data_IF_201796325371
#
_entry.id   IF_201796325371
#
_cell.length_a   1.000
_cell.length_b   1.000
_cell.length_c   1.000
_cell.angle_alpha   90.00
_cell.angle_beta   90.00
_cell.angle_gamma   90.00
#
_symmetry.space_group_name_H-M   'P 1'
#
loop_
_entity.id
_entity.type
_entity.pdbx_description
1 polymer ?
#
# COMPACT_ATOMS: atom_id res chain seq x y z
N UNK A 1 30.41 15.71 3.64
CA UNK A 1 30.05 16.13 2.72
C UNK A 1 29.05 16.03 1.53
N UNK A 2 27.82 16.39 2.08
CA UNK A 2 26.12 15.83 1.41
C UNK A 2 25.80 17.12 0.52
N UNK A 3 25.76 16.68 -0.53
CA UNK A 3 26.16 17.68 -1.97
C UNK A 3 26.14 16.79 -3.18
N UNK A 4 26.76 15.70 -3.28
CA UNK A 4 26.84 14.74 -4.80
C UNK A 4 25.61 14.78 -5.76
N UNK A 5 24.44 15.24 -5.19
CA UNK A 5 23.11 15.07 -6.13
C UNK A 5 22.91 13.59 -6.08
N UNK A 6 23.05 12.59 -5.06
CA UNK A 6 21.74 11.77 -4.98
C UNK A 6 20.19 11.76 -4.91
N UNK A 7 19.86 12.65 -3.92
CA UNK A 7 18.64 13.09 -4.28
C UNK A 7 18.43 13.79 -5.69
N UNK A 8 18.73 14.36 -6.03
CA UNK A 8 18.25 14.84 -7.56
C UNK A 8 18.38 14.13 -8.13
N UNK A 9 19.41 12.82 -8.58
CA UNK A 9 19.18 11.68 -9.37
C UNK A 9 18.29 10.57 -9.04
N UNK A 10 17.73 10.43 -7.75
CA UNK A 10 16.75 9.53 -7.37
C UNK A 10 15.26 9.88 -7.93
N UNK A 11 15.23 11.09 -7.65
CA UNK A 11 13.97 12.39 -7.86
C UNK A 11 13.68 11.84 -9.85
N UNK A 12 14.83 12.19 -10.73
CA UNK A 12 14.89 12.15 -12.55
C UNK A 12 14.80 10.54 -12.27
N UNK A 13 14.99 9.74 -11.76
CA UNK A 13 14.80 8.47 -11.88
C UNK A 13 13.26 7.60 -11.36
N UNK A 14 12.96 8.50 -10.73
CA UNK A 14 11.38 8.32 -9.91
C UNK A 14 10.39 9.11 -11.11
N UNK A 15 10.75 10.04 -12.17
CA UNK A 15 10.14 10.90 -12.69
C UNK A 15 9.39 11.85 -12.17
N UNK A 16 10.04 12.79 -11.18
CA UNK A 16 9.70 13.38 -10.31
C UNK A 16 10.77 15.06 -10.61
N UNK A 17 11.26 14.96 -11.76
CA UNK A 17 12.31 15.93 -12.25
C UNK A 17 12.77 15.73 -13.77
N UNK A 18 12.80 16.43 -14.71
CA UNK A 18 13.89 15.97 -15.88
C UNK A 18 15.28 16.42 -15.90
N UNK A 19 15.52 15.41 -16.37
CA UNK A 19 17.21 15.50 -16.36
C UNK A 19 17.82 16.36 -17.54
N UNK A 20 19.06 17.28 -16.91
CA UNK A 20 19.52 18.10 -17.44
C UNK A 20 19.95 18.43 -18.67
N UNK A 21 20.33 16.77 -19.29
CA UNK A 21 20.59 16.62 -20.74
C UNK A 21 20.19 15.08 -20.73
N UNK A 22 20.19 14.20 -21.96
CA UNK A 22 19.82 13.12 -22.28
C UNK A 22 18.58 12.18 -21.95
N UNK A 23 18.28 11.35 -21.60
CA UNK A 23 17.19 10.30 -21.82
C UNK A 23 17.04 9.27 -20.67
N UNK A 24 15.94 9.55 -19.86
CA UNK A 24 15.88 8.21 -19.22
C UNK A 24 14.88 7.23 -19.53
N UNK A 25 14.86 6.07 -19.31
CA UNK A 25 13.51 5.44 -19.65
C UNK A 25 13.62 4.13 -18.59
N UNK A 26 12.16 3.96 -18.51
CA UNK A 26 12.21 2.87 -17.25
C UNK A 26 11.11 1.40 -17.75
N UNK A 27 11.52 0.10 -17.36
CA UNK A 27 10.49 -1.27 -17.92
C UNK A 27 10.26 -1.15 -16.71
N UNK A 28 8.70 -1.43 -16.52
CA UNK A 28 8.02 -1.81 -15.23
C UNK A 28 8.22 -0.75 -13.93
N UNK A 29 7.05 -0.83 -13.25
CA UNK A 29 6.44 -0.08 -11.84
C UNK A 29 8.15 0.71 -11.17
N UNK A 30 7.88 1.88 -11.10
CA UNK A 30 9.43 2.01 -9.86
C UNK A 30 8.19 2.79 -8.83
N UNK A 31 9.04 2.37 -7.37
CA UNK A 31 8.77 3.00 -6.38
C UNK A 31 9.75 3.63 -5.85
N UNK A 32 9.14 5.13 -5.39
CA UNK A 32 10.46 5.62 -4.55
C UNK A 32 10.05 6.05 -3.27
N UNK A 33 10.76 6.57 -2.10
CA UNK A 33 10.69 7.07 -1.33
C UNK A 33 10.98 8.16 -0.95
N UNK A 34 10.53 9.17 -0.82
CA UNK A 34 10.91 10.20 -0.60
C UNK A 34 12.01 10.97 1.14
N UNK A 35 13.42 11.22 0.76
CA UNK A 35 13.68 11.42 2.28
C UNK A 35 13.07 12.13 3.27
N UNK A 36 11.93 12.96 2.99
CA UNK A 36 11.28 13.67 4.05
C UNK A 36 9.62 12.90 3.16
N UNK A 37 8.67 11.96 4.31
CA UNK A 37 7.97 11.38 4.13
C UNK A 37 6.60 12.05 4.23
N UNK A 38 6.98 13.41 4.60
CA UNK A 38 6.10 14.28 5.16
C UNK A 38 4.47 14.57 3.96
N UNK A 39 5.11 13.79 2.71
CA UNK A 39 4.54 14.75 1.50
C UNK A 39 3.29 13.82 1.31
N UNK A 40 2.40 13.53 2.18
CA UNK A 40 1.15 13.15 2.52
C UNK A 40 0.49 13.17 3.80
N UNK A 41 -1.22 13.02 3.57
CA UNK A 41 -1.80 13.39 4.95
C UNK A 41 -1.46 12.11 5.68
N UNK A 42 -1.12 13.32 6.77
CA UNK A 42 -0.90 12.91 8.61
C UNK A 42 -1.60 12.16 9.12
N UNK A 43 -3.23 12.46 8.86
CA UNK A 43 -4.07 12.17 9.68
C UNK A 43 -4.05 10.46 9.21
N UNK A 44 -3.83 10.15 8.17
CA UNK A 44 -3.48 8.38 8.12
C UNK A 44 -2.66 7.58 8.07
N UNK A 45 -3.45 6.63 8.97
CA UNK A 45 -2.52 5.60 9.84
C UNK A 45 -1.29 5.53 8.69
N UNK A 46 -0.02 5.33 9.01
CA UNK A 46 1.34 4.90 8.30
C UNK A 46 0.61 3.22 7.63
N UNK A 47 0.06 2.27 8.63
CA UNK A 47 -0.63 1.07 8.13
C UNK A 47 -1.57 1.37 6.85
N UNK A 48 -2.23 1.99 7.15
CA UNK A 48 -2.85 2.64 5.50
C UNK A 48 -2.69 3.23 4.27
N UNK A 49 -1.14 3.80 4.82
CA UNK A 49 -0.40 4.06 3.17
C UNK A 49 0.64 3.12 2.77
N UNK A 50 0.66 2.07 3.25
CA UNK A 50 1.50 0.58 3.27
C UNK A 50 0.48 0.24 2.42
N UNK A 51 -0.76 -0.10 2.99
CA UNK A 51 -1.50 -1.14 2.25
C UNK A 51 -2.06 -0.48 1.13
N UNK A 52 -2.14 0.44 1.18
CA UNK A 52 -2.44 1.62 -0.45
C UNK A 52 -1.52 1.23 -1.59
N UNK A 53 0.28 1.64 -0.76
CA UNK A 53 0.73 1.83 -1.69
C UNK A 53 1.03 0.27 -2.66
N UNK A 54 0.68 -0.80 -1.88
CA UNK A 54 0.52 -2.14 -2.36
C UNK A 54 -0.84 -2.60 -2.94
N UNK A 55 -1.34 -1.76 -3.30
CA UNK A 55 -2.77 -2.06 -3.59
C UNK A 55 -3.73 -2.92 -2.79
N UNK A 56 -3.43 -3.04 -1.53
CA UNK A 56 -4.50 -3.69 -0.58
C UNK A 56 -5.54 -2.91 -0.25
N UNK A 57 -5.64 -1.80 0.17
CA UNK A 57 -6.69 -0.72 0.86
C UNK A 57 -8.16 -1.35 0.15
N UNK A 58 -8.44 -1.89 -0.91
CA UNK A 58 -9.74 -1.90 -1.34
C UNK A 58 -10.04 -3.75 -0.99
N UNK A 59 -8.73 -4.59 -0.14
CA UNK A 59 -9.01 -5.70 0.31
C UNK A 59 -8.72 -5.77 1.74
N UNK A 60 -8.57 -5.03 2.18
CA UNK A 60 -8.60 -4.52 3.40
C UNK A 60 -10.14 -3.96 3.95
N UNK A 61 -10.60 -2.89 2.84
CA UNK A 61 -11.69 -2.80 3.16
C UNK A 61 -12.90 -3.68 3.69
N UNK A 62 -12.77 -4.52 1.82
CA UNK A 62 -13.49 -5.53 1.65
C UNK A 62 -13.36 -6.85 3.04
N UNK A 63 -12.88 -7.05 3.70
CA UNK A 63 -12.37 -8.02 4.82
C UNK A 63 -13.18 -7.42 6.04
N UNK A 64 -12.95 -6.00 6.20
CA UNK A 64 -14.07 -5.31 7.21
C UNK A 64 -15.31 -4.85 7.33
N UNK A 65 -15.85 -4.98 5.69
CA UNK A 65 -17.22 -5.24 5.56
C UNK A 65 -18.01 -6.46 5.59
N UNK A 66 -17.06 -7.42 5.25
CA UNK A 66 -17.17 -9.03 5.65
C UNK A 66 -17.66 -8.90 6.98
N UNK A 67 -16.59 -8.82 8.11
CA UNK A 67 -16.56 -8.58 9.30
C UNK A 67 -17.70 -7.97 10.07
N UNK A 68 -17.96 -7.08 9.62
CA UNK A 68 -19.35 -6.81 10.12
C UNK A 68 -20.63 -7.37 9.89
N UNK A 69 -20.49 -8.04 8.77
CA UNK A 69 -21.78 -8.50 8.83
C UNK A 69 -21.50 -9.98 8.79
N UNK A 70 -20.62 -10.43 9.32
CA UNK A 70 -20.53 -11.75 10.05
C UNK A 70 -21.13 -12.15 11.40
N UNK A 71 -21.71 -10.58 11.90
CA UNK A 71 -21.77 -10.57 12.79
C UNK A 71 -23.61 -10.53 12.71
N UNK A 72 -24.32 -10.63 11.56
CA UNK A 72 -25.41 -10.67 11.43
C UNK A 72 -26.08 -11.67 12.00
N UNK A 73 -27.74 -11.31 12.63
CA UNK A 73 -28.49 -12.05 13.07
C UNK A 73 -29.22 -13.14 12.10
N UNK A 74 -28.92 -12.21 10.59
CA UNK A 74 -29.36 -13.38 9.69
C UNK A 74 -28.42 -14.40 9.00
N UNK A 75 -28.86 -15.64 8.87
CA UNK A 75 -27.74 -16.78 8.49
C UNK A 75 -26.96 -16.37 7.34
N UNK A 76 -28.40 -16.04 6.01
CA UNK A 76 -27.73 -15.90 4.99
C UNK A 76 -26.72 -14.96 4.81
N UNK A 77 -26.67 -13.44 5.28
CA UNK A 77 -25.96 -13.11 5.16
C UNK A 77 -24.72 -12.92 6.13
N UNK A 78 -25.33 -14.02 7.51
CA UNK A 78 -23.51 -14.48 7.38
C UNK A 78 -22.81 -15.52 6.72
N UNK A 79 -23.36 -16.34 6.48
CA UNK A 79 -22.90 -17.46 5.69
C UNK A 79 -22.34 -16.75 4.46
N UNK A 80 -22.92 -15.25 3.44
CA UNK A 80 -22.52 -14.95 2.75
C UNK A 80 -21.13 -13.93 3.12
N UNK A 81 -21.15 -13.53 4.16
CA UNK A 81 -20.24 -12.55 4.54
C UNK A 81 -18.83 -13.65 5.10
N UNK A 82 -18.95 -14.77 5.70
CA UNK A 82 -18.02 -15.88 5.87
C UNK A 82 -17.23 -15.99 4.40
N UNK A 83 -17.99 -16.30 3.51
CA UNK A 83 -17.25 -16.57 2.31
C UNK A 83 -16.49 -15.47 1.58
N UNK A 84 -16.90 -14.31 1.70
CA UNK A 84 -16.46 -12.87 1.23
C UNK A 84 -14.73 -12.77 1.72
N UNK A 85 -15.12 -13.01 3.86
CA UNK A 85 -14.03 -12.98 4.52
C UNK A 85 -12.76 -13.91 4.05
N UNK A 86 -13.44 -15.23 3.80
CA UNK A 86 -11.87 -16.09 3.19
C UNK A 86 -11.52 -15.54 2.17
N UNK A 87 -12.56 -15.18 1.12
CA UNK A 87 -11.04 -14.55 0.14
C UNK A 87 -10.61 -13.69 0.56
N UNK A 88 -11.36 -12.20 0.25
CA UNK A 88 -10.69 -11.19 1.15
C UNK A 88 -8.88 -11.50 1.86
N UNK A 89 -9.54 -12.68 2.78
CA UNK A 89 -8.60 -13.21 3.40
C UNK A 89 -7.29 -13.53 3.09
N UNK A 90 -7.74 -14.35 1.63
CA UNK A 90 -6.71 -15.29 1.20
C UNK A 90 -5.95 -14.10 0.42
N UNK A 91 -6.38 -13.17 -0.17
CA UNK A 91 -6.07 -11.93 -1.06
C UNK A 91 -4.95 -11.16 -0.48
N UNK A 92 -5.27 -10.78 1.02
CA UNK A 92 -4.28 -10.41 2.04
C UNK A 92 -2.98 -10.84 2.24
N UNK A 93 -3.63 -12.14 2.75
CA UNK A 93 -2.28 -13.14 2.76
C UNK A 93 -1.01 -13.04 1.28
N UNK A 94 -1.70 -13.48 0.37
CA UNK A 94 -1.16 -13.50 -1.07
C UNK A 94 -0.29 -12.30 -1.49
N UNK A 95 -1.36 -10.98 -0.75
CA UNK A 95 -0.79 -9.93 -1.11
C UNK A 95 0.56 -9.15 0.19
N UNK A 96 1.16 -9.96 1.12
CA UNK A 96 1.65 -10.01 1.91
C UNK A 96 1.52 -9.16 3.23
N UNK A 97 0.18 -8.85 3.17
CA UNK A 97 -0.44 -8.15 4.43
C UNK A 97 0.01 -8.48 5.74
N UNK A 98 0.50 -9.94 5.89
CA UNK A 98 1.19 -10.30 7.35
C UNK A 98 2.43 -9.95 7.55
N UNK A 99 3.11 -9.64 5.90
CA UNK A 99 4.63 -9.23 5.83
C UNK A 99 4.48 -7.36 6.64
N UNK A 100 3.61 -6.81 5.87
CA UNK A 100 3.50 -5.46 6.20
C UNK A 100 3.22 -5.14 8.02
N UNK A 101 2.17 -6.09 8.06
CA UNK A 101 2.18 -5.87 9.88
C UNK A 101 3.45 -6.08 10.64
N UNK A 102 4.23 -7.23 10.15
CA UNK A 102 5.14 -7.51 11.26
C UNK A 102 6.31 -6.55 10.98
N UNK A 103 6.61 -5.99 9.98
CA UNK A 103 7.74 -4.85 9.63
C UNK A 103 6.75 -3.53 10.06
N UNK A 104 5.34 -3.09 10.16
CA UNK A 104 5.34 -2.12 10.70
C UNK A 104 5.16 -1.55 12.19
N UNK A 105 5.24 -2.81 12.70
CA UNK A 105 5.36 -3.06 14.51
C UNK A 105 6.55 -2.70 15.17
N UNK A 106 7.61 -2.31 13.97
CA UNK A 106 9.31 -2.19 15.01
C UNK A 106 9.07 -0.66 14.60
#
# INVERSE_FOLDING_TARGET
RNGAGKTTLTKILAGEGLPAAGRVETTGPVGYLPQDPRTGDLDVPVRERILSARGLDDVVRRLRAAEAEMASADPEVRDRAMRRYERADAELHAGGGYAAEAEAAQ
#
